data_IF_461646199033
#
_entry.id   IF_461646199033
#
_cell.length_a   1.000
_cell.length_b   1.000
_cell.length_c   1.000
_cell.angle_alpha   90.00
_cell.angle_beta   90.00
_cell.angle_gamma   90.00
#
_symmetry.space_group_name_H-M   'P 1'
#
loop_
_entity.id
_entity.type
_entity.pdbx_description
1 polymer ?
#
# COMPACT_ATOMS: atom_id res chain seq x y z
N UNK A 1 45.14 5.04 -18.18
CA UNK A 1 45.02 3.85 -17.82
C UNK A 1 43.83 3.66 -17.97
N UNK A 2 42.71 3.37 -17.95
CA UNK A 2 41.13 3.28 -18.01
C UNK A 2 41.26 1.35 -17.42
N UNK A 3 41.27 1.74 -15.75
CA UNK A 3 40.96 0.28 -15.20
C UNK A 3 39.98 -0.74 -15.81
N UNK A 4 40.57 -2.32 -15.78
CA UNK A 4 39.43 -3.15 -16.04
C UNK A 4 37.99 -2.88 -15.79
N UNK A 5 36.87 -2.88 -16.31
CA UNK A 5 35.37 -2.61 -16.01
C UNK A 5 35.42 -3.87 -15.17
N UNK A 6 35.08 -3.57 -13.88
CA UNK A 6 34.83 -4.68 -13.27
C UNK A 6 33.56 -5.44 -13.66
N UNK A 7 33.47 -6.52 -14.26
CA UNK A 7 32.13 -6.62 -14.65
C UNK A 7 31.21 -6.96 -13.86
N UNK A 8 29.86 -6.82 -13.97
CA UNK A 8 28.75 -6.32 -13.30
C UNK A 8 28.45 -7.74 -11.92
N UNK A 9 28.36 -7.35 -10.80
CA UNK A 9 28.30 -8.75 -9.82
C UNK A 9 26.69 -9.07 -10.53
N UNK A 10 27.43 -10.60 -10.41
CA UNK A 10 26.44 -11.68 -10.62
C UNK A 10 25.25 -11.63 -9.65
N UNK A 11 24.12 -10.91 -9.83
CA UNK A 11 23.36 -10.75 -9.01
C UNK A 11 22.47 -12.30 -8.49
N UNK A 12 22.31 -12.35 -7.61
CA UNK A 12 22.15 -13.84 -6.79
C UNK A 12 20.74 -13.94 -7.61
N UNK A 13 20.16 -15.20 -8.09
CA UNK A 13 19.02 -15.60 -8.64
C UNK A 13 18.60 -16.12 -8.06
N UNK A 14 17.32 -16.07 -7.26
CA UNK A 14 16.25 -16.49 -6.60
C UNK A 14 15.30 -16.95 -7.32
N UNK A 15 14.49 -18.49 -7.52
CA UNK A 15 13.14 -18.83 -7.65
C UNK A 15 12.25 -19.58 -6.37
N UNK A 16 10.60 -19.42 -6.36
CA UNK A 16 10.25 -20.00 -5.32
C UNK A 16 9.72 -21.47 -5.10
N UNK A 17 9.96 -21.98 -3.92
CA UNK A 17 9.53 -23.13 -3.78
C UNK A 17 8.79 -23.03 -2.42
N UNK A 18 8.10 -23.64 -2.82
CA UNK A 18 6.96 -23.90 -1.24
C UNK A 18 6.73 -22.67 -0.52
N UNK A 19 6.26 -21.17 -1.54
CA UNK A 19 6.27 -19.67 -0.74
C UNK A 19 7.81 -19.16 -0.42
N UNK A 20 8.77 -19.93 -0.21
CA UNK A 20 9.94 -19.22 0.05
C UNK A 20 10.81 -19.14 -1.33
N UNK A 21 11.86 -17.82 -1.21
CA UNK A 21 12.71 -17.76 -2.20
C UNK A 21 13.98 -18.36 -1.93
N UNK A 22 13.80 -19.20 -2.46
CA UNK A 22 15.58 -19.91 -2.31
C UNK A 22 16.40 -19.52 -3.43
N UNK A 23 17.89 -19.50 -3.25
CA UNK A 23 18.99 -19.41 -3.89
C UNK A 23 19.00 -20.39 -5.32
N UNK A 24 19.03 -19.70 -6.78
CA UNK A 24 19.19 -20.85 -7.72
C UNK A 24 20.08 -20.32 -8.75
N UNK A 25 21.30 -21.57 -8.29
CA UNK A 25 22.56 -21.45 -9.11
C UNK A 25 22.73 -21.36 -10.70
N UNK A 26 21.83 -22.20 -11.04
CA UNK A 26 21.13 -22.75 -12.45
C UNK A 26 20.70 -21.68 -13.31
N UNK A 27 21.62 -20.93 -14.41
CA UNK A 27 21.01 -20.14 -14.65
C UNK A 27 19.73 -20.07 -15.88
N UNK A 28 19.95 -22.06 -16.24
CA UNK A 28 18.68 -22.41 -17.23
C UNK A 28 17.53 -22.65 -16.54
N UNK A 29 17.44 -22.92 -15.19
CA UNK A 29 16.60 -23.75 -14.16
C UNK A 29 15.74 -22.00 -14.09
N UNK A 30 16.94 -20.95 -13.36
CA UNK A 30 15.95 -19.72 -13.40
C UNK A 30 15.52 -19.11 -14.04
N UNK A 31 15.64 -19.08 -15.60
CA UNK A 31 14.98 -18.50 -16.39
C UNK A 31 13.70 -19.58 -17.11
N UNK A 32 13.65 -20.36 -17.15
CA UNK A 32 12.89 -21.14 -17.30
C UNK A 32 11.63 -21.27 -16.36
N UNK A 33 12.06 -20.93 -14.79
CA UNK A 33 11.22 -20.59 -13.82
C UNK A 33 10.17 -19.41 -13.78
N UNK A 34 11.13 -18.35 -13.96
CA UNK A 34 10.98 -17.02 -14.62
C UNK A 34 9.71 -16.58 -15.98
N UNK A 35 10.16 -17.37 -16.73
CA UNK A 35 9.50 -17.55 -17.85
C UNK A 35 8.04 -17.69 -17.64
N UNK A 36 7.76 -18.48 -16.64
CA UNK A 36 5.96 -18.78 -16.34
C UNK A 36 5.60 -17.72 -15.59
N UNK A 37 4.28 -17.18 -16.12
CA UNK A 37 3.96 -16.15 -15.62
C UNK A 37 3.33 -16.45 -14.24
N UNK A 38 2.54 -17.89 -13.81
CA UNK A 38 1.93 -18.60 -12.39
C UNK A 38 3.34 -18.33 -11.47
N UNK A 39 4.52 -18.85 -12.05
CA UNK A 39 5.59 -18.81 -10.91
C UNK A 39 6.02 -17.08 -10.39
N UNK A 40 5.42 -16.09 -11.13
CA UNK A 40 6.01 -14.93 -10.46
C UNK A 40 4.73 -14.16 -10.07
N UNK A 41 3.78 -14.46 -10.74
CA UNK A 41 2.58 -13.73 -10.36
C UNK A 41 1.62 -14.76 -9.19
N UNK A 42 2.15 -13.62 -7.54
CA UNK A 42 1.50 -14.23 -6.62
C UNK A 42 -0.20 -14.58 -6.48
N UNK A 43 -0.33 -13.22 -6.26
CA UNK A 43 -1.81 -12.88 -5.90
C UNK A 43 -2.64 -11.69 -7.01
N UNK A 44 -3.42 -11.76 -7.68
CA UNK A 44 -4.10 -10.84 -8.59
C UNK A 44 -5.59 -10.51 -7.83
N UNK A 45 -5.59 -9.50 -7.48
CA UNK A 45 -7.39 -9.62 -6.89
C UNK A 45 -7.84 -8.19 -7.83
N UNK A 46 -8.82 -7.82 -8.37
CA UNK A 46 -9.78 -6.83 -9.04
C UNK A 46 -10.64 -6.77 -7.46
N UNK A 47 -10.82 -4.87 -7.34
CA UNK A 47 -11.52 -4.44 -6.10
C UNK A 47 -12.18 -3.47 -7.17
N UNK A 48 -13.65 -3.71 -7.25
CA UNK A 48 -14.60 -2.26 -7.39
C UNK A 48 -14.01 -2.34 -8.91
N UNK A 49 -14.28 -1.55 -9.74
CA UNK A 49 -14.21 -1.45 -11.29
C UNK A 49 -13.46 -0.58 -11.84
N UNK A 50 -12.60 -0.03 -10.56
CA UNK A 50 -11.81 0.93 -11.10
C UNK A 50 -10.16 0.14 -10.57
N UNK A 51 -10.05 -0.50 -9.20
CA UNK A 51 -8.78 -0.94 -8.72
C UNK A 51 -8.03 -2.80 -8.81
N UNK A 52 -7.18 -2.39 -8.93
CA UNK A 52 -6.27 -4.08 -9.29
C UNK A 52 -5.04 -4.38 -8.25
N UNK A 53 -5.22 -5.08 -7.64
CA UNK A 53 -4.11 -5.32 -6.69
C UNK A 53 -3.31 -6.53 -7.02
N UNK A 54 -1.81 -6.95 -7.54
CA UNK A 54 -1.04 -7.63 -7.95
C UNK A 54 0.61 -7.73 -6.83
N UNK A 55 0.64 -8.72 -6.80
CA UNK A 55 1.97 -9.35 -5.81
C UNK A 55 2.41 -10.12 -6.86
N UNK A 56 3.63 -9.87 -6.81
CA UNK A 56 4.67 -10.68 -8.05
C UNK A 56 5.97 -10.93 -7.20
N UNK A 57 6.50 -12.11 -7.42
CA UNK A 57 7.40 -12.63 -7.26
C UNK A 57 8.96 -12.05 -8.10
N UNK A 58 9.64 -11.31 -7.75
CA UNK A 58 10.70 -11.16 -8.75
C UNK A 58 11.69 -11.15 -9.34
N UNK A 59 12.09 -12.77 -8.56
CA UNK A 59 13.16 -13.39 -8.95
C UNK A 59 14.83 -13.11 -8.52
N UNK A 60 15.14 -12.36 -7.73
CA UNK A 60 16.33 -11.35 -7.59
C UNK A 60 15.92 -10.88 -5.86
N UNK A 61 16.98 -10.47 -5.19
CA UNK A 61 16.77 -9.26 -4.63
C UNK A 61 17.07 -8.13 -4.80
N UNK A 62 15.49 -7.19 -4.81
CA UNK A 62 15.66 -5.93 -5.60
C UNK A 62 15.97 -4.73 -3.79
N UNK A 63 16.24 -5.50 -2.24
CA UNK A 63 16.87 -4.86 -1.42
C UNK A 63 18.04 -4.96 -1.22
N UNK A 64 19.02 -4.80 0.23
CA UNK A 64 19.78 -5.21 0.69
C UNK A 64 19.81 -6.44 1.25
N UNK A 65 21.39 -6.94 1.67
CA UNK A 65 21.70 -8.12 2.22
C UNK A 65 21.06 -8.20 3.41
N UNK A 66 20.87 -7.13 4.51
CA UNK A 66 20.23 -6.71 5.28
C UNK A 66 18.80 -6.57 5.47
N UNK A 67 18.81 -5.84 4.39
CA UNK A 67 16.51 -6.01 4.00
C UNK A 67 16.24 -6.10 2.64
N UNK A 68 16.32 -7.66 3.01
CA UNK A 68 16.11 -8.16 1.12
C UNK A 68 14.54 -7.91 0.90
N UNK A 69 14.60 -7.91 -0.38
CA UNK A 69 13.01 -7.58 -1.09
C UNK A 69 12.84 -8.52 -2.18
N UNK A 70 12.13 -9.36 -2.34
CA UNK A 70 12.25 -10.50 -3.19
C UNK A 70 10.33 -10.31 -3.59
N UNK A 71 9.22 -9.79 -3.25
CA UNK A 71 8.32 -9.56 -3.61
C UNK A 71 7.99 -7.98 -3.90
N UNK A 72 7.19 -7.72 -4.79
CA UNK A 72 6.27 -6.86 -4.93
C UNK A 72 4.73 -6.73 -4.78
N UNK A 73 4.04 -5.76 -3.90
CA UNK A 73 2.47 -5.59 -4.27
C UNK A 73 2.82 -4.55 -4.89
N UNK A 74 1.34 -4.31 -5.93
CA UNK A 74 1.11 -2.84 -6.69
C UNK A 74 -0.20 -2.78 -6.40
N UNK A 75 -0.51 -1.86 -6.56
CA UNK A 75 -1.81 -1.40 -6.94
C UNK A 75 -2.62 -0.52 -8.20
N UNK A 76 -2.83 -0.56 -8.63
CA UNK A 76 -3.40 0.39 -10.10
C UNK A 76 -4.71 0.52 -9.88
N UNK A 77 -5.15 1.83 -10.94
CA UNK A 77 -6.21 2.69 -10.66
C UNK A 77 -6.46 3.95 -10.01
N UNK A 78 -4.72 4.16 -9.41
CA UNK A 78 -4.86 5.34 -8.82
C UNK A 78 -3.52 6.33 -9.17
N UNK A 79 -3.48 7.40 -9.27
CA UNK A 79 -2.93 8.58 -9.99
C UNK A 79 -1.31 8.24 -9.68
N UNK A 80 -1.17 7.55 -8.38
CA UNK A 80 0.57 7.13 -8.23
C UNK A 80 0.56 6.08 -8.22
N UNK A 81 1.12 4.79 -8.64
CA UNK A 81 1.24 3.68 -8.28
C UNK A 81 2.25 3.40 -6.94
N UNK A 82 1.49 3.03 -5.70
CA UNK A 82 1.92 2.96 -4.17
C UNK A 82 2.06 1.52 -4.23
N UNK A 83 3.76 0.86 -3.61
CA UNK A 83 3.97 -0.48 -4.21
C UNK A 83 4.60 -0.72 -2.38
N UNK A 84 4.12 -1.92 -2.08
CA UNK A 84 4.39 -2.91 -0.83
C UNK A 84 5.80 -3.96 -1.18
N UNK A 85 6.70 -3.40 -1.11
CA UNK A 85 8.34 -4.57 -0.87
C UNK A 85 8.23 -5.50 0.28
N UNK A 86 8.28 -6.56 0.09
CA UNK A 86 8.45 -7.90 1.18
C UNK A 86 9.62 -8.84 0.91
N UNK A 87 10.01 -8.95 1.56
CA UNK A 87 11.25 -9.94 2.10
C UNK A 87 10.61 -11.26 1.85
N UNK A 88 8.95 -12.16 2.67
CA UNK A 88 9.23 -13.09 3.11
C UNK A 88 7.39 -13.12 2.07
N UNK A 89 7.05 -14.20 1.83
CA UNK A 89 5.68 -14.27 1.25
C UNK A 89 4.70 -13.68 2.54
N UNK A 90 4.51 -13.90 3.71
CA UNK A 90 4.00 -13.63 4.89
C UNK A 90 3.65 -12.34 4.68
N UNK A 91 4.54 -11.39 4.65
CA UNK A 91 4.93 -10.01 4.57
C UNK A 91 4.29 -9.74 3.21
N UNK A 92 4.22 -10.36 1.98
CA UNK A 92 4.36 -9.94 0.67
C UNK A 92 2.78 -10.53 0.90
N UNK A 93 1.83 -11.25 1.26
CA UNK A 93 0.41 -11.45 1.61
C UNK A 93 -0.04 -10.29 2.68
N UNK A 94 0.59 -10.12 3.58
CA UNK A 94 0.11 -9.23 4.53
C UNK A 94 -0.23 -7.76 3.60
N UNK A 95 1.24 -6.91 2.76
CA UNK A 95 0.54 -6.32 2.15
C UNK A 95 -0.38 -6.04 0.98
N UNK A 96 -0.16 -7.14 0.65
CA UNK A 96 -1.51 -7.74 -0.55
C UNK A 96 -2.84 -7.09 -0.08
N UNK A 97 -3.31 -8.19 1.44
CA UNK A 97 -4.29 -7.92 2.14
C UNK A 97 -4.49 -6.50 2.71
N UNK A 98 -3.56 -5.58 2.92
CA UNK A 98 -4.06 -4.24 3.39
C UNK A 98 -4.26 -3.30 1.97
N UNK A 99 -3.71 -3.59 0.98
CA UNK A 99 -3.92 -2.62 -0.26
C UNK A 99 -5.38 -3.32 -0.70
N UNK A 100 -5.69 -4.32 -0.36
CA UNK A 100 -7.09 -4.86 -1.07
C UNK A 100 -8.35 -3.96 0.11
N UNK A 101 -8.06 -3.86 1.48
CA UNK A 101 -8.60 -3.13 1.89
C UNK A 101 -9.01 -1.78 2.23
N UNK A 102 -7.65 -1.03 1.54
CA UNK A 102 -7.50 0.42 0.88
C UNK A 102 -8.37 0.27 -0.09
N UNK A 103 -7.86 -0.37 -1.08
CA UNK A 103 -8.89 -0.33 -2.37
C UNK A 103 -10.46 -0.22 -2.21
N UNK A 104 -10.89 -1.29 -1.06
CA UNK A 104 -12.27 -1.78 -1.28
C UNK A 104 -12.74 -0.31 -0.48
N UNK A 105 -12.50 0.60 0.55
CA UNK A 105 -12.47 1.79 0.84
C UNK A 105 -12.38 2.70 0.01
N UNK A 106 -11.40 2.89 -0.64
CA UNK A 106 -11.66 3.99 -1.90
C UNK A 106 -12.54 3.75 -3.08
N UNK A 107 -12.71 2.40 -3.57
CA UNK A 107 -14.10 2.00 -4.05
C UNK A 107 -15.26 3.02 -4.15
N UNK A 108 -16.03 2.37 -2.63
CA UNK A 108 -16.44 2.25 -1.47
C UNK A 108 -17.11 4.03 -1.98
N UNK A 109 -16.28 4.92 -1.32
CA UNK A 109 -15.96 6.16 -1.44
C UNK A 109 -16.41 6.67 -2.38
N UNK A 110 -15.61 6.55 -3.98
CA UNK A 110 -15.73 6.90 -4.83
C UNK A 110 -17.07 6.39 -5.64
N UNK A 111 -17.49 5.26 -5.38
CA UNK A 111 -19.37 5.27 -5.64
C UNK A 111 -20.64 6.31 -4.78
N UNK A 112 -20.26 6.35 -3.26
CA UNK A 112 -20.88 7.01 -2.73
C UNK A 112 -20.77 8.72 -3.25
N UNK A 113 -19.58 8.92 -3.89
CA UNK A 113 -19.46 10.75 -4.14
C UNK A 113 -20.02 10.25 -5.68
N UNK A 114 -20.01 9.60 -7.03
CA UNK A 114 -20.97 9.43 -8.00
C UNK A 114 -22.30 9.46 -7.71
N UNK A 115 -22.55 8.82 -6.79
CA UNK A 115 -23.70 9.06 -6.47
C UNK A 115 -24.77 9.68 -5.95
N UNK A 116 -23.80 10.87 -5.46
CA UNK A 116 -24.52 12.21 -4.48
C UNK A 116 -24.24 11.88 -3.18
N UNK A 117 -23.76 10.55 -2.60
CA UNK A 117 -24.46 10.45 -1.31
C UNK A 117 -23.32 11.22 -0.23
N UNK A 118 -22.23 10.94 -0.76
CA UNK A 118 -20.95 11.90 -0.50
C UNK A 118 -20.74 13.17 -0.70
N UNK A 119 -21.28 13.86 0.18
CA UNK A 119 -21.57 15.58 -0.31
C UNK A 119 -19.54 16.08 0.41
N UNK A 120 -19.46 15.51 1.06
CA UNK A 120 -18.36 16.09 2.13
C UNK A 120 -16.52 15.77 1.39
N UNK A 121 -16.93 16.27 -0.29
CA UNK A 121 -15.69 15.86 -0.52
C UNK A 121 -14.47 17.10 -0.50
N UNK A 122 -13.26 16.70 0.69
CA UNK A 122 -12.15 18.05 0.46
C UNK A 122 -11.19 17.69 0.23
N UNK A 123 -10.36 18.48 -0.27
CA UNK A 123 -8.95 18.57 -0.58
C UNK A 123 -7.86 19.31 0.70
N UNK A 124 -6.94 18.50 1.20
CA UNK A 124 -6.24 19.05 1.97
C UNK A 124 -4.78 20.04 1.25
N UNK A 125 -4.30 20.66 1.91
CA UNK A 125 -3.33 21.80 1.72
C UNK A 125 -2.09 21.01 2.12
N UNK A 126 -1.96 20.44 2.98
CA UNK A 126 -1.06 19.58 3.62
C UNK A 126 -1.73 18.27 4.84
N UNK A 127 -0.55 17.04 4.48
CA UNK A 127 -1.21 16.17 5.78
C UNK A 127 -0.09 15.92 6.46
N UNK A 128 -0.45 15.26 7.60
CA UNK A 128 0.28 14.99 9.01
C UNK A 128 0.47 13.63 8.93
N UNK A 129 1.03 12.77 9.12
CA UNK A 129 0.72 11.52 9.79
C UNK A 129 1.77 11.57 11.00
N UNK A 130 0.76 11.04 12.50
CA UNK A 130 1.38 10.78 13.86
C UNK A 130 0.86 9.57 13.73
N UNK A 131 1.78 9.06 14.99
CA UNK A 131 1.48 7.51 15.63
C UNK A 131 0.02 6.82 15.73
N UNK A 132 -0.80 7.81 15.91
CA UNK A 132 -2.14 7.62 16.77
C UNK A 132 -3.28 8.38 15.37
N UNK A 133 -2.97 9.49 14.62
CA UNK A 133 -3.63 10.35 14.09
C UNK A 133 -2.73 10.76 13.02
N UNK A 134 -4.40 11.24 11.95
CA UNK A 134 -4.24 11.56 10.68
C UNK A 134 -4.66 12.88 10.50
N UNK A 135 -3.70 14.44 10.10
CA UNK A 135 -4.66 15.66 10.20
C UNK A 135 -4.07 16.12 8.93
N UNK A 136 -5.51 16.00 8.28
CA UNK A 136 -6.14 16.71 7.11
C UNK A 136 -5.75 18.44 7.14
N UNK A 137 -4.88 19.46 7.11
CA UNK A 137 -4.82 20.95 7.48
C UNK A 137 -5.60 21.35 5.55
N UNK A 138 -6.73 21.91 5.84
CA UNK A 138 -7.44 22.45 4.81
C UNK A 138 -6.75 23.88 4.59
N UNK A 139 -7.52 24.84 3.82
CA UNK A 139 -7.23 26.81 3.19
C UNK A 139 -7.99 27.09 4.38
N UNK A 140 -9.07 26.63 4.87
CA UNK A 140 -9.61 27.35 6.13
C UNK A 140 -10.79 26.82 6.67
N UNK A 141 -10.80 27.24 7.91
CA UNK A 141 -11.98 26.62 8.96
C UNK A 141 -13.27 25.94 8.19
N UNK A 142 -13.46 27.26 6.93
CA UNK A 142 -15.01 26.51 6.69
C UNK A 142 -14.71 25.78 5.43
N UNK A 143 -13.76 25.47 5.07
CA UNK A 143 -13.52 24.62 4.34
C UNK A 143 -13.65 23.11 5.33
N UNK A 144 -13.28 23.11 6.14
CA UNK A 144 -12.91 21.97 6.99
C UNK A 144 -14.67 21.63 7.47
N UNK A 145 -15.35 22.74 7.59
CA UNK A 145 -16.81 22.66 8.70
C UNK A 145 -17.53 22.20 7.20
N UNK A 146 -17.26 21.98 5.95
CA UNK A 146 -17.79 21.96 4.85
C UNK A 146 -17.54 20.52 4.89
N UNK A 147 -16.31 20.17 5.11
CA UNK A 147 -15.94 19.05 5.16
C UNK A 147 -16.20 17.89 5.64
N UNK A 148 -16.17 18.49 7.32
CA UNK A 148 -17.02 17.70 8.74
C UNK A 148 -18.19 18.61 8.91
N UNK A 149 -18.97 18.63 9.04
CA UNK A 149 -19.63 19.52 9.88
C UNK A 149 -19.70 19.01 11.35
N UNK A 150 -19.78 18.14 11.89
CA UNK A 150 -19.40 17.97 13.27
C UNK A 150 -18.53 17.17 13.45
N UNK A 151 -17.81 16.89 14.68
CA UNK A 151 -16.87 15.73 15.62
C UNK A 151 -17.94 14.36 15.43
N UNK A 152 -16.67 13.34 15.33
CA UNK A 152 -17.55 12.04 15.73
C UNK A 152 -16.76 11.02 16.51
N UNK A 153 -16.84 10.01 16.88
CA UNK A 153 -15.54 9.19 17.70
C UNK A 153 -14.55 8.93 17.30
N UNK A 154 -14.30 9.17 15.83
CA UNK A 154 -13.06 8.72 15.54
C UNK A 154 -12.11 10.03 14.86
N UNK A 155 -13.02 10.92 14.72
CA UNK A 155 -12.53 12.11 14.33
C UNK A 155 -13.04 13.61 14.84
N UNK A 156 -12.05 14.74 14.87
CA UNK A 156 -12.53 16.18 15.48
C UNK A 156 -11.89 17.03 14.50
N UNK A 157 -12.35 18.56 14.56
CA UNK A 157 -12.11 19.09 13.56
C UNK A 157 -11.47 20.52 14.82
N UNK A 158 -10.26 20.69 14.52
CA UNK A 158 -9.42 22.15 14.83
C UNK A 158 -9.17 22.98 14.03
N UNK A 159 -10.08 23.70 14.03
CA UNK A 159 -10.25 25.29 13.26
C UNK A 159 -9.87 24.59 12.04
N UNK A 160 -8.82 25.07 11.00
CA UNK A 160 -8.72 24.69 9.48
C UNK A 160 -7.86 22.80 9.29
N UNK A 161 -8.01 21.89 10.66
CA UNK A 161 -7.07 21.09 10.54
C UNK A 161 -8.78 19.93 10.83
N UNK A 162 -8.53 18.83 10.34
CA UNK A 162 -9.32 17.43 10.32
C UNK A 162 -8.31 16.84 10.96
N UNK A 163 -8.81 16.20 12.21
CA UNK A 163 -7.73 15.18 12.71
C UNK A 163 -8.91 13.55 12.99
N UNK A 164 -8.03 12.52 12.14
CA UNK A 164 -8.38 11.27 12.37
C UNK A 164 -7.98 10.30 13.32
N UNK A 165 -8.39 9.88 14.39
CA UNK A 165 -7.61 9.08 15.65
C UNK A 165 -7.94 7.86 15.12
N UNK A 166 -6.36 7.26 15.45
CA UNK A 166 -6.70 5.58 14.91
C UNK A 166 -6.19 4.87 16.18
N UNK A 167 -6.90 3.63 16.31
CA UNK A 167 -6.03 2.59 17.68
C UNK A 167 -7.30 2.54 19.33
N UNK A 168 -8.15 3.90 19.04
CA UNK A 168 -8.80 3.72 19.96
C UNK A 168 -9.47 2.67 20.14
N UNK A 169 -9.72 2.16 21.64
CA UNK A 169 -10.22 1.16 22.35
C UNK A 169 -11.76 1.61 22.30
N UNK A 170 -12.26 0.78 22.21
CA UNK A 170 -14.01 0.96 22.24
C UNK A 170 -14.39 1.19 23.82
N UNK A 171 -13.20 1.25 24.80
CA UNK A 171 -13.46 1.34 26.15
C UNK A 171 -13.28 2.81 26.45
N UNK A 172 -12.29 3.59 25.83
CA UNK A 172 -12.03 5.06 25.78
C UNK A 172 -12.77 5.66 25.60
N UNK A 173 -14.21 5.98 25.42
CA UNK A 173 -15.16 7.14 25.97
C UNK A 173 -16.18 6.15 26.58
N UNK A 174 -17.00 6.98 27.46
CA UNK A 174 -18.71 6.53 28.12
C UNK A 174 -19.10 7.37 27.34
N UNK A 175 -20.41 6.45 27.41
CA UNK A 175 -21.47 7.44 26.42
C UNK A 175 -21.98 8.16 26.97
N UNK A 176 -22.03 9.21 25.78
CA UNK A 176 -22.52 10.86 26.41
C UNK A 176 -23.90 10.64 26.66
N UNK A 177 -25.05 10.33 27.66
CA UNK A 177 -25.65 10.95 27.78
C UNK A 177 -26.93 12.08 27.99
#
# INVERSE_FOLDING_TARGET
>A
MIGPLTPPQDFQRYILKERQPVICEDKAEWREFMRKPKNILVAQDSVGSKFEVLTVFLGFNNGSAEKPFFFQTTIFGVDENSHGDAATWEEASGNHYALLQSAAGLAKYMDNVELGVEQNTFTAIDIQVLDNELRFILESEEAAKKALSENGKHWERLGKTLVFKFGLRDSDHPESQ
#
